data_IF_293270830155
#
_entry.id   IF_293270830155
#
_cell.length_a   1.000
_cell.length_b   1.000
_cell.length_c   1.000
_cell.angle_alpha   90.00
_cell.angle_beta   90.00
_cell.angle_gamma   90.00
#
_symmetry.space_group_name_H-M   'P 1'
#
loop_
_entity.id
_entity.type
_entity.pdbx_description
1 polymer ?
#
# COMPACT_ATOMS: atom_id res chain seq x y z
N UNK A 1 -17.93 2.01 -13.11
CA UNK A 1 -16.54 2.45 -12.49
C UNK A 1 -16.28 2.00 -11.41
N UNK A 2 -15.75 1.44 -10.75
CA UNK A 2 -15.35 1.14 -8.83
C UNK A 2 -14.48 1.77 -8.50
N UNK A 3 -14.67 2.13 -7.09
CA UNK A 3 -14.00 2.70 -6.07
C UNK A 3 -13.69 1.35 -4.96
N UNK A 4 -12.16 1.46 -4.90
CA UNK A 4 -11.53 0.77 -4.04
C UNK A 4 -10.81 1.49 -3.11
N UNK A 5 -11.20 1.01 -1.22
CA UNK A 5 -11.07 2.19 -0.24
C UNK A 5 -10.07 1.16 0.54
N UNK A 6 -9.28 1.88 0.61
CA UNK A 6 -8.16 1.22 1.67
C UNK A 6 -7.83 2.03 3.27
N UNK A 7 -8.12 1.70 3.84
CA UNK A 7 -7.67 2.27 5.08
C UNK A 7 -6.50 2.39 5.87
N UNK A 8 -5.91 3.18 6.27
CA UNK A 8 -4.44 3.16 6.55
C UNK A 8 -4.12 3.39 8.35
N UNK A 9 -3.64 2.99 8.98
CA UNK A 9 -3.50 2.80 10.18
C UNK A 9 -2.03 4.26 10.03
N UNK A 10 -2.21 5.27 10.45
CA UNK A 10 -0.91 6.10 10.25
C UNK A 10 0.93 5.59 10.40
N UNK A 11 1.26 5.14 9.36
CA UNK A 11 3.06 4.58 9.83
C UNK A 11 3.52 4.95 8.23
N UNK A 12 4.53 5.56 8.82
CA UNK A 12 5.47 6.51 7.94
C UNK A 12 5.14 6.91 6.96
N UNK A 13 5.47 7.87 6.33
CA UNK A 13 5.91 8.90 5.13
C UNK A 13 6.20 8.13 4.34
N UNK A 14 7.23 7.43 4.67
CA UNK A 14 7.59 5.98 3.47
C UNK A 14 6.88 4.87 3.02
N UNK A 15 6.10 4.58 4.03
CA UNK A 15 5.23 3.55 3.63
C UNK A 15 4.01 4.07 2.66
N UNK A 16 3.42 4.82 2.85
CA UNK A 16 2.65 5.67 2.05
C UNK A 16 3.42 5.98 0.63
N UNK A 17 4.62 6.35 0.55
CA UNK A 17 5.23 6.54 -1.05
C UNK A 17 5.29 5.06 -1.27
N UNK A 18 5.31 4.29 -0.71
CA UNK A 18 5.48 2.91 -1.27
C UNK A 18 4.19 1.91 -1.77
N UNK A 19 3.00 2.53 -1.23
CA UNK A 19 1.82 2.09 -1.11
C UNK A 19 1.37 2.52 -2.61
N UNK A 20 1.80 4.12 -2.58
CA UNK A 20 1.41 4.64 -3.83
C UNK A 20 2.14 4.18 -4.89
N UNK A 21 3.45 4.00 -4.79
CA UNK A 21 3.75 3.97 -5.80
C UNK A 21 3.90 2.13 -6.31
N UNK A 22 3.08 2.12 -5.82
CA UNK A 22 2.48 0.19 -6.27
C UNK A 22 0.88 0.43 -6.99
N UNK A 23 0.00 1.33 -6.56
CA UNK A 23 -1.30 1.14 -6.60
C UNK A 23 -1.00 1.89 -8.24
N UNK A 24 -0.19 3.60 -8.43
CA UNK A 24 -0.37 3.45 -9.57
C UNK A 24 0.56 2.94 -10.93
N UNK A 25 0.90 1.87 -10.31
CA UNK A 25 1.70 0.35 -11.26
C UNK A 25 0.62 -0.89 -11.64
N UNK A 26 -0.70 -0.84 -10.82
CA UNK A 26 -1.66 -1.52 -10.79
C UNK A 26 -2.63 -1.31 -11.99
N UNK A 27 -2.93 -2.41 -13.02
CA UNK A 27 -3.36 -1.87 -14.65
C UNK A 27 -5.02 -1.75 -14.00
N UNK A 28 -5.54 -0.87 -14.91
CA UNK A 28 -7.23 -0.59 -14.39
C UNK A 28 -6.93 0.97 -13.58
N UNK A 29 -6.19 1.23 -13.06
CA UNK A 29 -6.00 2.25 -12.10
C UNK A 29 -6.52 3.66 -12.83
N UNK A 30 -7.34 4.31 -12.71
CA UNK A 30 -7.81 5.78 -13.30
C UNK A 30 -7.31 6.87 -12.33
N UNK A 31 -7.29 6.90 -11.11
CA UNK A 31 -7.64 8.21 -10.06
C UNK A 31 -7.17 7.25 -8.80
N UNK A 32 -6.18 8.42 -8.03
CA UNK A 32 -6.25 7.61 -6.98
C UNK A 32 -6.39 9.19 -5.92
N UNK A 33 -7.02 8.90 -5.38
CA UNK A 33 -6.97 9.86 -3.79
C UNK A 33 -6.80 9.71 -2.40
N UNK A 34 -6.30 10.31 -1.83
CA UNK A 34 -5.86 10.10 -0.19
C UNK A 34 -7.33 10.97 1.01
N UNK A 35 -7.86 10.84 1.24
CA UNK A 35 -8.38 11.45 2.12
C UNK A 35 -8.65 11.23 3.82
N UNK A 36 -8.41 11.87 5.09
CA UNK A 36 -8.36 10.90 6.14
C UNK A 36 -7.90 10.06 6.44
N UNK A 37 -6.33 9.36 5.95
CA UNK A 37 -5.89 8.72 6.08
C UNK A 37 -6.57 7.21 5.00
N UNK A 38 -7.66 7.03 4.63
CA UNK A 38 -8.51 6.63 3.77
C UNK A 38 -8.01 7.00 1.84
N UNK A 39 -7.21 5.38 1.56
CA UNK A 39 -6.28 5.98 0.23
C UNK A 39 -7.78 5.22 -0.63
N UNK A 40 -8.53 5.98 -1.66
CA UNK A 40 -9.36 6.13 -2.46
C UNK A 40 -9.12 5.67 -3.74
N UNK A 41 -8.97 4.40 -4.75
CA UNK A 41 -8.15 4.01 -5.55
C UNK A 41 -9.51 3.79 -6.97
N UNK A 42 -9.58 4.58 -8.01
CA UNK A 42 -10.80 4.60 -8.92
C UNK A 42 -10.20 4.02 -10.45
N UNK A 43 -11.10 3.19 -10.80
CA UNK A 43 -10.75 2.14 -11.80
C UNK A 43 -11.60 1.10 -12.10
N UNK A 44 -11.00 0.31 -13.44
CA UNK A 44 -11.64 -0.57 -14.14
C UNK A 44 -10.84 -1.74 -13.94
N UNK A 45 -11.59 -3.04 -13.57
CA UNK A 45 -10.87 -4.47 -13.63
C UNK A 45 -9.64 -4.04 -12.23
N UNK A 46 -9.88 -3.49 -11.08
CA UNK A 46 -9.21 -3.57 -9.45
C UNK A 46 -9.02 -5.14 -9.34
N UNK A 47 -7.63 -5.35 -9.21
CA UNK A 47 -7.83 -6.61 -8.19
C UNK A 47 -7.58 -6.64 -6.91
N UNK A 48 -8.77 -6.10 -6.10
CA UNK A 48 -9.08 -6.06 -4.76
C UNK A 48 -7.94 -7.06 -4.20
N UNK A 49 -8.08 -8.48 -4.20
CA UNK A 49 -7.55 -9.24 -3.31
C UNK A 49 -6.03 -8.80 -3.15
N UNK A 50 -5.53 -8.74 -4.44
CA UNK A 50 -3.71 -8.75 -4.82
C UNK A 50 -3.18 -7.02 -4.50
N UNK A 51 -4.15 -6.09 -4.47
CA UNK A 51 -3.94 -4.79 -3.99
C UNK A 51 -3.89 -4.81 -2.43
N UNK A 52 -4.72 -5.47 -2.01
CA UNK A 52 -5.22 -5.75 0.04
C UNK A 52 -4.00 -6.41 0.34
N UNK A 53 -3.18 -7.63 -0.36
CA UNK A 53 -2.42 -8.55 -0.17
C UNK A 53 -1.04 -7.60 0.02
N UNK A 54 -0.84 -6.94 -0.69
CA UNK A 54 0.01 -6.17 -1.30
C UNK A 54 0.26 -4.95 -0.22
N UNK A 55 -0.42 -4.43 -0.05
CA UNK A 55 -0.89 -3.11 0.63
C UNK A 55 -0.67 -3.79 2.56
N UNK A 56 -1.19 -5.00 2.79
CA UNK A 56 -1.33 -5.48 4.09
C UNK A 56 0.59 -5.78 4.22
N UNK A 57 0.97 -5.99 3.14
CA UNK A 57 2.62 -6.27 3.09
C UNK A 57 3.27 -5.21 3.40
N UNK A 58 2.96 -4.23 2.64
CA UNK A 58 3.72 -2.71 2.95
C UNK A 58 3.02 -1.93 4.51
N UNK A 59 2.51 -2.14 4.77
CA UNK A 59 2.05 -1.34 5.80
C UNK A 59 2.42 -2.44 7.29
N UNK A 60 1.87 -3.77 7.51
CA UNK A 60 2.25 -4.64 8.07
C UNK A 60 3.69 -5.04 8.49
N UNK A 61 4.71 -4.08 7.29
CA UNK A 61 5.87 -4.03 7.53
C UNK A 61 6.46 -3.44 8.92
N UNK A 62 5.52 -3.35 9.94
CA UNK A 62 5.95 -3.38 11.12
C UNK A 62 5.08 -4.38 12.17
N UNK A 63 6.28 -5.58 12.52
CA UNK A 63 5.82 -6.71 13.38
C UNK A 63 7.27 -6.94 14.07
N UNK A 64 8.69 -6.11 14.06
CA UNK A 64 9.83 -6.62 13.80
C UNK A 64 10.82 -5.45 12.90
N UNK A 65 11.44 -4.32 13.76
CA UNK A 65 12.80 -4.46 13.98
C UNK A 65 13.59 -5.14 14.18
N UNK A 66 13.69 -6.60 13.38
CA UNK A 66 15.00 -7.80 13.95
C UNK A 66 14.86 -8.36 12.50
N UNK A 67 15.84 -8.54 11.92
CA UNK A 67 17.35 -8.76 11.87
C UNK A 67 17.89 -7.59 11.59
N UNK A 68 19.16 -7.15 12.48
CA UNK A 68 20.28 -6.40 11.88
C UNK A 68 21.27 -7.04 11.31
N UNK A 69 21.52 -6.70 10.28
CA UNK A 69 22.92 -7.25 9.61
C UNK A 69 23.87 -7.47 10.32
N UNK A 70 24.71 -9.01 10.94
CA UNK A 70 25.32 -9.62 11.28
C UNK A 70 26.39 -9.21 10.53
N UNK A 71 27.42 -8.62 9.80
CA UNK A 71 28.78 -8.44 9.52
C UNK A 71 29.42 -8.65 10.01
N UNK A 72 30.20 -10.02 10.11
CA UNK A 72 32.06 -10.53 10.50
C UNK A 72 31.85 -11.96 11.01
N UNK A 73 32.82 -12.60 10.26
CA UNK A 73 33.29 -13.79 10.26
C UNK A 73 33.91 -13.90 8.84
#
# INVERSE_FOLDING_TARGET
>A
MEDLRFQYGVTGGEAKKKAFAYIYKCKGVRDVSLENCILIVRGEGLDEDKMRRKMDKILSSNPGCLSCFSSSG
#
